data_IF_947073728994
#
_entry.id   IF_947073728994
#
_cell.length_a   1.000
_cell.length_b   1.000
_cell.length_c   1.000
_cell.angle_alpha   90.00
_cell.angle_beta   90.00
_cell.angle_gamma   90.00
#
_symmetry.space_group_name_H-M   'P 1'
#
loop_
_entity.id
_entity.type
_entity.pdbx_description
1 polymer ?
#
# COMPACT_ATOMS: atom_id res chain seq x y z
N UNK A 1 26.41 -3.10 73.46
CA UNK A 1 26.35 -4.20 72.74
C UNK A 1 25.15 -5.11 72.98
N UNK A 2 24.14 -5.34 73.49
CA UNK A 2 22.98 -6.19 73.60
C UNK A 2 21.81 -5.52 73.03
N UNK A 3 21.52 -4.14 73.24
CA UNK A 3 20.40 -3.51 72.51
C UNK A 3 20.62 -3.17 71.09
N UNK A 4 21.89 -3.83 70.27
CA UNK A 4 21.74 -3.19 68.68
C UNK A 4 21.07 -4.63 68.25
N UNK A 5 20.80 -5.50 68.47
CA UNK A 5 20.26 -6.99 68.28
C UNK A 5 18.72 -6.77 67.69
N UNK A 6 17.83 -6.27 67.95
CA UNK A 6 16.40 -5.87 67.74
C UNK A 6 16.43 -4.77 66.70
N UNK A 7 17.60 -4.03 66.75
CA UNK A 7 17.43 -3.38 65.30
C UNK A 7 18.12 -3.94 63.97
N UNK A 8 19.05 -4.98 64.21
CA UNK A 8 19.54 -5.85 63.38
C UNK A 8 18.66 -7.16 62.51
N UNK A 9 17.93 -7.02 63.47
CA UNK A 9 16.21 -8.38 63.15
C UNK A 9 15.45 -7.72 62.55
N UNK A 10 15.10 -6.13 62.71
CA UNK A 10 14.25 -5.77 61.92
C UNK A 10 15.01 -4.85 60.79
N UNK A 11 16.03 -4.54 60.66
CA UNK A 11 16.46 -4.21 59.36
C UNK A 11 16.88 -5.77 58.56
N UNK A 12 17.13 -6.88 58.69
CA UNK A 12 17.40 -8.07 57.99
C UNK A 12 15.83 -8.57 57.34
N UNK A 13 14.87 -8.28 58.54
CA UNK A 13 13.57 -8.55 57.98
C UNK A 13 12.83 -7.52 56.99
N UNK A 14 13.06 -6.36 57.13
CA UNK A 14 12.71 -5.21 55.90
C UNK A 14 13.27 -5.33 54.63
N UNK A 15 15.00 -5.58 54.58
CA UNK A 15 15.76 -5.97 53.91
C UNK A 15 15.09 -7.54 52.62
N UNK A 16 14.68 -8.82 53.51
CA UNK A 16 14.06 -9.68 53.24
C UNK A 16 12.46 -9.84 52.78
N UNK A 17 11.75 -8.44 52.95
CA UNK A 17 10.71 -8.11 52.59
C UNK A 17 10.78 -7.39 51.31
N UNK A 18 11.54 -6.28 51.22
CA UNK A 18 12.02 -5.54 49.66
C UNK A 18 12.29 -6.64 48.72
N UNK A 19 13.06 -7.67 49.13
CA UNK A 19 13.76 -8.94 47.91
C UNK A 19 12.43 -9.31 47.62
N UNK A 20 11.62 -10.18 48.27
CA UNK A 20 10.54 -10.77 48.63
C UNK A 20 9.41 -9.93 47.51
N UNK A 21 9.18 -8.95 47.52
CA UNK A 21 8.24 -7.91 47.10
C UNK A 21 8.90 -7.62 45.63
N UNK A 22 10.44 -7.01 45.27
CA UNK A 22 10.79 -7.15 44.29
C UNK A 22 11.01 -8.11 43.63
N UNK A 23 11.16 -9.58 44.06
CA UNK A 23 10.92 -10.87 42.93
C UNK A 23 9.56 -10.99 42.51
N UNK A 24 8.23 -11.12 43.50
CA UNK A 24 6.79 -10.76 43.12
C UNK A 24 6.85 -9.88 41.94
N UNK A 25 7.34 -8.64 42.33
CA UNK A 25 6.76 -7.71 40.92
C UNK A 25 7.68 -7.90 39.81
N UNK A 26 8.82 -8.81 39.62
CA UNK A 26 9.72 -9.16 39.25
C UNK A 26 9.18 -10.37 37.92
N UNK A 27 8.38 -11.46 38.60
CA UNK A 27 7.74 -12.28 38.31
C UNK A 27 6.44 -12.14 37.76
N UNK A 28 5.45 -11.14 37.99
CA UNK A 28 4.50 -10.09 37.55
C UNK A 28 4.83 -9.85 36.16
N UNK A 29 5.83 -8.82 35.77
CA UNK A 29 6.30 -8.18 34.79
C UNK A 29 6.73 -9.55 33.69
N UNK A 30 7.77 -10.75 34.19
CA UNK A 30 8.04 -12.03 33.68
C UNK A 30 6.89 -12.56 32.51
N UNK A 31 5.76 -12.57 33.43
CA UNK A 31 4.78 -13.26 32.46
C UNK A 31 3.73 -12.31 31.75
N UNK A 32 4.45 -10.99 31.41
CA UNK A 32 3.89 -10.69 29.75
C UNK A 32 4.01 -11.36 28.64
N UNK A 33 3.37 -12.40 27.99
CA UNK A 33 3.87 -13.28 26.85
C UNK A 33 3.95 -12.29 25.65
N UNK A 34 5.43 -12.84 25.22
CA UNK A 34 5.84 -12.32 23.80
C UNK A 34 4.64 -12.82 22.95
N UNK A 35 4.34 -13.87 23.20
CA UNK A 35 3.51 -14.46 22.09
C UNK A 35 2.65 -13.14 20.93
N UNK A 36 1.81 -12.09 21.69
CA UNK A 36 1.07 -11.13 20.51
C UNK A 36 2.06 -10.67 19.86
N UNK A 37 3.69 -10.07 20.73
CA UNK A 37 4.40 -9.56 19.78
C UNK A 37 4.82 -10.71 18.42
N UNK A 38 5.16 -11.66 18.73
CA UNK A 38 5.66 -13.00 17.54
C UNK A 38 4.64 -13.21 16.36
N UNK A 39 2.93 -12.99 16.84
CA UNK A 39 2.03 -12.78 15.58
C UNK A 39 2.00 -12.00 14.98
N UNK A 40 2.32 -10.68 15.65
CA UNK A 40 2.61 -9.05 15.19
C UNK A 40 3.75 -9.49 13.77
N UNK A 41 5.18 -10.07 14.40
CA UNK A 41 6.07 -10.40 13.75
C UNK A 41 5.79 -11.29 12.64
N UNK A 42 5.12 -12.21 12.59
CA UNK A 42 4.41 -13.36 11.73
C UNK A 42 3.78 -12.89 10.49
N UNK A 43 2.91 -11.82 10.84
CA UNK A 43 1.95 -11.13 10.02
C UNK A 43 2.80 -10.33 9.12
N UNK A 44 3.59 -9.46 9.70
CA UNK A 44 4.61 -8.57 9.10
C UNK A 44 5.64 -8.99 7.54
N UNK A 45 5.93 -10.34 8.01
CA UNK A 45 6.84 -11.11 7.57
C UNK A 45 5.85 -11.60 6.53
N UNK A 46 4.52 -11.91 6.40
CA UNK A 46 3.49 -12.51 5.14
C UNK A 46 3.41 -10.76 4.51
N UNK A 47 2.92 -9.71 5.11
CA UNK A 47 3.11 -8.67 4.54
C UNK A 47 3.53 -8.18 3.67
N UNK A 48 5.20 -8.74 4.30
CA UNK A 48 6.47 -8.42 3.24
C UNK A 48 6.80 -8.63 1.56
N UNK A 49 6.11 -10.56 2.22
CA UNK A 49 5.99 -11.55 1.02
C UNK A 49 4.83 -11.35 -0.08
N UNK A 50 4.02 -10.15 0.45
CA UNK A 50 3.35 -9.96 -0.99
C UNK A 50 1.75 -10.32 -0.13
N UNK A 51 1.89 -11.40 1.02
CA UNK A 51 0.47 -11.68 1.36
C UNK A 51 -0.43 -10.08 2.19
N UNK A 52 -0.85 -9.31 1.18
CA UNK A 52 -1.45 -8.21 1.58
C UNK A 52 -3.22 -8.66 2.48
N UNK A 53 -3.42 -9.95 2.47
CA UNK A 53 -4.74 -10.39 3.60
C UNK A 53 -4.67 -10.60 4.82
N UNK A 54 -3.20 -10.47 4.93
CA UNK A 54 -2.70 -10.98 6.23
C UNK A 54 -3.19 -10.06 7.56
N UNK A 55 -3.83 -10.07 8.60
CA UNK A 55 -4.66 -9.26 9.42
C UNK A 55 -3.86 -10.01 10.99
N UNK A 56 -3.86 -9.06 12.11
CA UNK A 56 -3.63 -9.91 13.60
C UNK A 56 -4.78 -9.47 14.24
N UNK A 57 -5.40 -10.48 14.98
CA UNK A 57 -6.04 -10.74 16.04
C UNK A 57 -5.87 -10.65 17.29
N UNK A 58 -4.88 -9.31 17.86
CA UNK A 58 -4.58 -9.77 19.63
C UNK A 58 -6.24 -8.93 20.53
N UNK A 59 -6.57 -10.33 21.13
CA UNK A 59 -7.33 -10.15 22.33
C UNK A 59 -7.30 -9.67 23.43
N UNK A 60 -6.72 -8.39 23.20
CA UNK A 60 -5.62 -7.42 24.37
C UNK A 60 -6.34 -6.16 24.55
N UNK A 61 -6.57 -5.46 25.92
CA UNK A 61 -6.83 -3.92 26.19
C UNK A 61 -5.55 -2.94 25.74
N UNK A 62 -5.55 -1.69 25.79
CA UNK A 62 -4.73 -0.79 25.90
C UNK A 62 -3.86 -0.90 24.89
N UNK A 63 -2.58 -0.35 24.70
CA UNK A 63 -1.68 -0.08 24.18
C UNK A 63 -1.83 -1.06 22.88
N UNK A 64 -1.53 -2.69 22.86
CA UNK A 64 -1.84 -3.69 22.08
C UNK A 64 -2.92 -3.41 21.27
N UNK A 65 -3.84 -3.08 21.36
CA UNK A 65 -4.95 -3.23 21.13
C UNK A 65 -5.17 -1.49 19.88
N UNK A 66 -4.60 -0.48 19.93
CA UNK A 66 -3.93 0.68 19.17
C UNK A 66 -3.30 -0.23 18.07
N UNK A 67 -2.28 -1.09 18.62
CA UNK A 67 -1.59 -1.32 17.92
C UNK A 67 -2.05 -2.70 17.11
N UNK A 68 -2.69 -3.21 17.39
CA UNK A 68 -3.73 -4.18 16.25
C UNK A 68 -4.64 -3.64 15.53
N UNK A 69 -5.90 -2.43 15.94
CA UNK A 69 -5.85 -1.35 14.96
C UNK A 69 -4.89 -0.93 13.62
N UNK A 70 -4.01 -0.13 14.32
CA UNK A 70 -2.92 0.31 13.40
C UNK A 70 -2.69 -0.52 12.18
N UNK A 71 -1.84 -1.66 12.52
CA UNK A 71 -1.33 -2.57 11.79
C UNK A 71 -2.58 -3.21 11.03
N UNK A 72 -4.02 -3.55 11.48
CA UNK A 72 -5.24 -4.04 10.68
C UNK A 72 -5.10 -2.64 9.41
N UNK A 73 -4.94 -1.70 9.58
CA UNK A 73 -5.79 -0.73 8.85
C UNK A 73 -4.19 -0.16 8.11
N UNK A 74 -2.84 -0.39 8.04
CA UNK A 74 -1.92 -0.38 7.41
C UNK A 74 -2.37 -1.60 6.49
N UNK A 75 -2.52 -2.72 6.84
CA UNK A 75 -2.56 -3.96 5.71
C UNK A 75 -3.73 -3.56 4.55
N UNK A 76 -4.69 -3.18 5.39
CA UNK A 76 -5.68 -2.75 4.33
C UNK A 76 -5.47 -1.84 3.49
N UNK A 77 -4.58 -0.91 3.72
CA UNK A 77 -4.15 -0.04 2.68
C UNK A 77 -3.22 -0.47 2.00
N UNK A 78 -2.65 -1.12 2.17
CA UNK A 78 -1.36 -1.97 0.96
C UNK A 78 -2.51 -2.99 0.19
N UNK A 79 -3.55 -3.62 0.76
CA UNK A 79 -4.38 -4.45 -0.27
C UNK A 79 -4.81 -3.82 -0.84
N UNK A 80 -5.82 -2.58 -0.80
CA UNK A 80 -6.25 -1.90 -1.71
C UNK A 80 -5.50 -1.18 -2.84
N UNK A 81 -4.35 -0.52 -2.23
CA UNK A 81 -3.29 0.01 -3.71
C UNK A 81 -2.86 -0.94 -4.30
N UNK A 82 -2.53 -2.42 -4.04
CA UNK A 82 -2.10 -3.67 -4.61
C UNK A 82 -3.49 -3.85 -5.71
N UNK A 83 -4.58 -3.75 -5.72
CA UNK A 83 -6.05 -4.08 -5.99
C UNK A 83 -5.71 -3.05 -7.31
N UNK A 84 -5.77 -1.80 -6.80
CA UNK A 84 -5.86 -0.48 -7.68
C UNK A 84 -4.47 -0.75 -8.83
N UNK A 85 -3.79 -1.03 -8.26
CA UNK A 85 -2.24 -1.33 -9.11
C UNK A 85 -2.77 -2.44 -10.42
N UNK A 86 -3.74 -3.26 -9.68
CA UNK A 86 -3.57 -4.67 -10.43
C UNK A 86 -4.80 -4.30 -11.53
N UNK A 87 -5.51 -3.74 -11.07
CA UNK A 87 -6.70 -3.36 -12.02
C UNK A 87 -6.46 -1.85 -13.10
N UNK A 88 -4.83 -1.24 -12.69
CA UNK A 88 -4.83 -0.57 -13.84
C UNK A 88 -4.18 -1.21 -14.62
N UNK A 89 -2.84 -2.23 -14.11
CA UNK A 89 -2.29 -2.88 -15.36
C UNK A 89 -3.34 -3.60 -15.93
N UNK A 90 -4.23 -4.03 -15.83
CA UNK A 90 -5.25 -5.13 -16.82
C UNK A 90 -6.39 -4.53 -17.26
N UNK A 91 -6.32 -2.69 -17.12
CA UNK A 91 -7.33 -2.14 -17.88
C UNK A 91 -6.72 -1.62 -18.63
N UNK A 92 -5.17 -1.28 -18.55
CA UNK A 92 -4.41 -1.00 -19.53
C UNK A 92 -4.02 -1.37 -20.71
N UNK A 93 -3.38 -2.58 -20.45
CA UNK A 93 -3.41 -3.79 -21.20
C UNK A 93 -4.44 -4.35 -22.15
N UNK A 94 -5.70 -4.14 -21.86
CA UNK A 94 -6.99 -4.19 -22.72
C UNK A 94 -7.25 -3.08 -23.55
N UNK A 95 -6.78 -2.16 -23.13
CA UNK A 95 -7.10 -0.42 -23.74
C UNK A 95 -5.40 -0.57 -24.79
N UNK A 96 -4.67 -1.37 -24.84
CA UNK A 96 -3.59 -1.34 -25.69
C UNK A 96 -3.62 -2.81 -26.22
N UNK A 97 -4.23 -3.29 -26.46
CA UNK A 97 -4.23 -4.54 -26.68
C UNK A 97 -5.62 -4.11 -28.48
N UNK A 98 -6.37 -3.71 -28.09
CA UNK A 98 -7.36 -3.64 -29.35
C UNK A 98 -6.47 -2.61 -30.04
N UNK A 99 -6.09 -1.31 -29.84
CA UNK A 99 -5.83 -0.56 -31.33
C UNK A 99 -4.73 -1.55 -31.69
N UNK A 100 -3.89 -1.72 -30.68
CA UNK A 100 -2.52 -2.80 -31.51
C UNK A 100 -2.83 -4.02 -32.59
N UNK A 101 -4.15 -4.60 -32.04
CA UNK A 101 -4.96 -5.82 -32.50
C UNK A 101 -5.62 -4.96 -34.12
N UNK A 102 -6.21 -4.21 -34.09
CA UNK A 102 -7.01 -2.94 -35.63
C UNK A 102 -5.43 -2.99 -36.17
N UNK A 103 -4.45 -1.91 -35.83
CA UNK A 103 -3.38 -2.03 -36.72
C UNK A 103 -2.93 -3.10 -37.39
N UNK A 104 -2.95 -4.14 -36.81
CA UNK A 104 -2.57 -5.66 -37.27
C UNK A 104 -3.36 -6.23 -37.96
N UNK A 105 -3.94 -6.07 -37.97
CA UNK A 105 -5.49 -6.68 -38.63
C UNK A 105 -5.32 -5.62 -39.93
N UNK A 106 -5.62 -4.53 -39.91
CA UNK A 106 -5.53 -3.28 -40.99
C UNK A 106 -4.15 -3.94 -42.20
N UNK A 107 -2.96 -3.86 -41.53
CA UNK A 107 -1.34 -4.30 -41.97
C UNK A 107 -1.90 -5.36 -42.93
N UNK A 108 -2.40 -6.42 -42.12
CA UNK A 108 -1.74 -7.61 -42.84
C UNK A 108 -3.80 -7.75 -44.10
N UNK A 109 -4.51 -7.07 -43.72
CA UNK A 109 -5.31 -7.16 -45.07
C UNK A 109 -4.87 -5.78 -46.47
N UNK A 110 -4.25 -5.12 -45.83
CA UNK A 110 -3.14 -4.69 -47.24
C UNK A 110 -2.50 -5.18 -48.10
N UNK A 111 -1.26 -5.90 -46.98
CA UNK A 111 -0.44 -6.68 -47.29
C UNK A 111 -1.09 -8.02 -48.36
N UNK A 112 -1.98 -8.97 -47.64
CA UNK A 112 -2.40 -9.87 -48.16
C UNK A 112 -3.86 -9.83 -49.08
N UNK A 113 -4.40 -8.55 -49.05
CA UNK A 113 -5.37 -8.49 -50.48
C UNK A 113 -5.13 -7.72 -51.73
N UNK A 114 -5.29 -7.95 -52.57
CA UNK A 114 -5.23 -6.44 -54.01
C UNK A 114 -6.35 -5.90 -53.65
N UNK A 115 -6.50 -4.92 -52.94
CA UNK A 115 -7.57 -3.83 -52.61
C UNK A 115 -6.81 -2.35 -53.53
N UNK A 116 -8.44 -1.93 -53.76
CA UNK A 116 -8.07 -0.66 -54.41
C UNK A 116 -7.48 0.38 -53.68
N UNK A 117 -7.42 1.64 -54.25
CA UNK A 117 -6.53 2.76 -53.48
C UNK A 117 -7.33 3.50 -52.96
N UNK A 118 -8.76 3.38 -52.93
CA UNK A 118 -9.55 4.00 -52.03
C UNK A 118 -9.83 2.86 -51.05
N UNK A 119 -9.60 1.61 -50.97
CA UNK A 119 -9.80 1.41 -49.58
C UNK A 119 -8.17 0.68 -49.31
N UNK A 120 -7.54 0.85 -49.54
CA UNK A 120 -6.60 1.09 -48.59
C UNK A 120 -5.85 2.50 -48.01
N UNK A 121 -6.26 3.22 -48.77
CA UNK A 121 -6.18 4.99 -48.12
C UNK A 121 -7.38 5.03 -46.96
N UNK A 122 -8.29 3.92 -46.72
CA UNK A 122 -9.35 3.87 -45.54
C UNK A 122 -8.97 2.92 -44.41
N UNK A 123 -7.98 1.97 -44.93
CA UNK A 123 -7.45 1.48 -43.81
C UNK A 123 -5.96 2.25 -43.44
N UNK A 124 -5.28 2.69 -43.92
CA UNK A 124 -4.44 3.10 -43.80
C UNK A 124 -4.80 4.22 -42.56
N UNK A 125 -6.06 5.45 -42.74
CA UNK A 125 -6.55 6.00 -41.69
C UNK A 125 -7.18 5.83 -40.22
N UNK A 126 -7.39 4.54 -40.27
CA UNK A 126 -7.79 3.32 -39.48
C UNK A 126 -6.50 3.37 -38.61
N UNK A 127 -5.22 2.83 -39.36
CA UNK A 127 -3.69 3.14 -38.74
C UNK A 127 -3.53 4.00 -38.36
N UNK A 128 -3.64 4.94 -39.10
CA UNK A 128 -2.80 6.24 -38.07
C UNK A 128 -4.02 6.53 -37.00
N UNK A 129 -5.49 6.48 -37.38
CA UNK A 129 -6.28 7.14 -36.15
C UNK A 129 -5.89 6.06 -35.06
N UNK A 130 -6.02 4.94 -35.14
CA UNK A 130 -5.42 3.83 -33.64
C UNK A 130 -4.36 3.96 -33.29
N UNK A 131 -2.95 4.55 -33.90
CA UNK A 131 -2.13 4.83 -33.73
C UNK A 131 -1.74 5.73 -32.98
N UNK A 132 -2.49 7.31 -33.21
CA UNK A 132 -2.95 8.18 -32.68
C UNK A 132 -3.37 8.49 -31.10
N UNK A 133 -4.31 7.05 -30.82
CA UNK A 133 -4.63 6.57 -29.51
C UNK A 133 -3.74 6.35 -28.86
N UNK A 134 -2.71 5.46 -29.34
CA UNK A 134 -1.85 4.81 -28.81
C UNK A 134 -0.62 5.90 -28.15
N UNK A 135 -0.31 6.90 -28.58
CA UNK A 135 0.58 7.92 -28.29
C UNK A 135 -0.41 8.83 -27.05
N UNK A 136 -1.53 8.83 -27.15
CA UNK A 136 -2.69 9.26 -26.15
C UNK A 136 -2.46 8.68 -24.93
N UNK A 137 -2.64 7.47 -25.18
CA UNK A 137 -2.74 6.38 -23.89
C UNK A 137 -1.54 6.27 -22.98
N UNK A 138 -0.52 6.37 -24.19
CA UNK A 138 0.85 7.04 -23.42
C UNK A 138 1.20 7.98 -22.65
N UNK A 139 0.62 9.10 -23.05
CA UNK A 139 0.40 10.56 -22.60
C UNK A 139 0.21 10.56 -20.95
N UNK A 140 -0.98 9.69 -21.15
CA UNK A 140 -2.26 9.83 -20.15
C UNK A 140 -1.52 9.35 -19.22
N UNK A 141 -0.63 7.44 -18.85
CA UNK A 141 0.37 7.09 -18.10
C UNK A 141 1.34 7.49 -17.63
N UNK A 142 2.41 8.40 -18.64
CA UNK A 142 3.21 9.23 -18.42
C UNK A 142 3.05 10.29 -17.00
N UNK A 143 1.69 11.25 -17.58
CA UNK A 143 1.06 12.39 -16.98
C UNK A 143 0.93 11.54 -15.34
N UNK A 144 -0.13 10.29 -15.09
CA UNK A 144 -0.25 9.26 -14.38
C UNK A 144 0.84 9.53 -13.64
N UNK A 145 1.90 8.95 -13.75
CA UNK A 145 3.56 8.40 -13.01
C UNK A 145 4.04 9.81 -12.69
N UNK A 146 3.97 11.19 -12.87
CA UNK A 146 4.36 12.34 -12.88
C UNK A 146 3.37 12.92 -11.46
N UNK A 147 2.30 12.87 -11.62
CA UNK A 147 1.58 13.07 -10.79
C UNK A 147 1.78 12.50 -9.26
N UNK A 148 1.54 10.82 -9.06
CA UNK A 148 1.70 9.90 -8.33
C UNK A 148 3.19 10.09 -7.82
N UNK A 149 4.44 10.33 -8.67
CA UNK A 149 5.78 10.62 -7.93
C UNK A 149 5.82 12.20 -7.54
N UNK A 150 4.87 12.83 -7.40
CA UNK A 150 5.30 14.52 -7.22
C UNK A 150 4.19 14.76 -5.67
N UNK A 151 5.13 13.91 -4.43
CA UNK A 151 5.45 14.13 -3.21
C UNK A 151 4.74 15.58 -2.87
N UNK A 152 5.40 16.72 -3.51
CA UNK A 152 5.51 18.38 -3.20
C UNK A 152 4.69 19.16 -4.89
N UNK A 153 3.33 19.82 -4.39
CA UNK A 153 3.05 20.88 -5.40
C UNK A 153 4.06 21.80 -5.82
N UNK A 154 4.98 21.59 -6.59
CA UNK A 154 6.18 22.61 -6.95
C UNK A 154 5.58 23.78 -6.83
N UNK A 155 4.12 23.77 -8.04
CA UNK A 155 3.84 24.92 -8.81
C UNK A 155 2.44 25.16 -8.21
N UNK A 156 2.26 25.78 -6.63
CA UNK A 156 1.19 25.78 -6.29
C UNK A 156 0.68 27.35 -6.94
N UNK A 157 -0.66 27.23 -7.46
CA UNK A 157 -0.96 29.00 -8.19
C UNK A 157 -2.19 29.16 -7.66
N UNK A 158 -2.62 30.13 -7.39
CA UNK A 158 -4.43 30.58 -6.92
C UNK A 158 -5.07 30.60 -8.50
N UNK A 159 -5.78 30.31 -8.38
CA UNK A 159 -6.88 30.08 -9.92
C UNK A 159 -8.14 29.95 -9.23
N UNK A 160 -8.59 30.98 -10.15
CA UNK A 160 -10.49 30.71 -9.67
C UNK A 160 -11.25 29.46 -10.26
N UNK A 161 -11.56 28.56 -9.39
CA UNK A 161 -11.43 27.58 -9.65
C UNK A 161 -13.52 27.90 -10.43
N UNK A 162 -14.06 28.86 -10.58
CA UNK A 162 -15.55 29.42 -11.52
C UNK A 162 -15.23 29.77 -12.67
N UNK A 163 -14.02 30.14 -12.85
CA UNK A 163 -13.48 30.72 -13.87
C UNK A 163 -13.15 29.56 -14.87
N UNK A 164 -12.29 28.44 -14.38
CA UNK A 164 -12.06 27.03 -14.81
C UNK A 164 -13.33 26.20 -15.26
N UNK A 165 -14.41 25.85 -14.58
CA UNK A 165 -15.51 25.07 -14.63
C UNK A 165 -15.99 25.82 -16.13
N UNK A 166 -16.60 27.10 -16.06
CA UNK A 166 -16.82 27.87 -16.73
C UNK A 166 -16.32 27.21 -18.12
N UNK A 167 -15.38 27.24 -18.56
CA UNK A 167 -14.18 26.58 -19.68
C UNK A 167 -14.34 24.73 -20.17
N UNK A 168 -14.73 24.13 -18.57
CA UNK A 168 -15.03 22.94 -19.71
C UNK A 168 -16.41 22.85 -20.11
N UNK A 169 -17.45 23.65 -19.37
CA UNK A 169 -18.95 23.52 -20.07
C UNK A 169 -18.86 24.43 -21.31
#
# INVERSE_FOLDING_TARGET
>A
FIEDIPRLWQLISLAFLAVVIGAAVAAAFSRIPLKPLRKIAVAADRLAAGDFSARINLKMGGELQELNTSFNNMANELEQSQMLRSDFINNFSHEFKTPVTSIRGFAKMIREHNLSREETDEYLDIIIAESDRLVDLSANVLNLSKVENQTILTNAAEFNLSEQMRRVI
#
